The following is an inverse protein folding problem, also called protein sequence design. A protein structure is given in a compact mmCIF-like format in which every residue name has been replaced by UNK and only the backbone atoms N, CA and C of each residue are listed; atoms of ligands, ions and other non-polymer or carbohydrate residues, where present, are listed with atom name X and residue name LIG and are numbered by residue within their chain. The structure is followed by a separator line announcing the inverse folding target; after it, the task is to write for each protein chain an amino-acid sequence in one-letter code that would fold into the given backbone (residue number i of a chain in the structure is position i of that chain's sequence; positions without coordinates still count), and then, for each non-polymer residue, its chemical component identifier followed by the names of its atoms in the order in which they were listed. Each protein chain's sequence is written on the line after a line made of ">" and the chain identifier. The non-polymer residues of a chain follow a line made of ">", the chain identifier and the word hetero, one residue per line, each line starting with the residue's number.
data_IF_430185555556
#
_entry.id   IF_430185555556
#
_cell.length_a   1.000
_cell.length_b   1.000
_cell.length_c   1.000
_cell.angle_alpha   90.00
_cell.angle_beta   90.00
_cell.angle_gamma   90.00
#
_symmetry.space_group_name_H-M   'P 1'
#
loop_
_entity.id
_entity.type
_entity.pdbx_description
1 polymer ?
#
# COMPACT_ATOMS: atom_id res chain seq x y z
N UNK A 1 19.17 -30.80 -35.74
CA UNK A 1 19.52 -30.98 -34.73
C UNK A 1 19.37 -30.41 -33.21
N UNK A 2 18.59 -30.56 -32.33
CA UNK A 2 17.72 -29.92 -31.57
C UNK A 2 18.81 -29.38 -30.26
N UNK A 3 20.15 -29.37 -30.39
CA UNK A 3 21.11 -29.33 -29.02
C UNK A 3 20.87 -28.04 -28.58
N UNK A 4 20.10 -27.12 -29.08
CA UNK A 4 20.17 -25.53 -28.26
C UNK A 4 18.97 -25.45 -27.36
N UNK A 5 17.68 -26.21 -28.03
CA UNK A 5 16.98 -26.21 -26.75
C UNK A 5 17.07 -26.94 -25.99
N UNK A 6 17.92 -28.13 -25.88
CA UNK A 6 17.75 -29.06 -24.66
C UNK A 6 18.71 -27.71 -23.98
N UNK A 7 19.55 -27.28 -24.13
CA UNK A 7 20.30 -26.68 -23.38
C UNK A 7 19.68 -25.98 -22.55
N UNK A 8 18.75 -24.84 -23.35
CA UNK A 8 18.07 -23.78 -22.40
C UNK A 8 17.16 -24.67 -20.81
N UNK A 9 16.59 -25.90 -21.22
CA UNK A 9 15.80 -26.77 -20.73
C UNK A 9 16.70 -27.33 -19.42
N UNK A 10 17.77 -27.56 -20.10
CA UNK A 10 19.21 -28.10 -18.64
C UNK A 10 19.14 -26.77 -18.17
N UNK A 11 19.59 -25.64 -18.40
CA UNK A 11 19.98 -24.44 -18.15
C UNK A 11 18.89 -24.21 -16.51
N UNK A 12 17.69 -24.19 -16.88
CA UNK A 12 16.53 -23.72 -15.80
C UNK A 12 16.29 -24.47 -15.07
N UNK A 13 16.44 -25.93 -15.43
CA UNK A 13 16.31 -27.47 -14.21
C UNK A 13 17.52 -26.98 -13.18
N UNK A 14 18.96 -26.77 -13.58
CA UNK A 14 19.84 -26.53 -12.76
C UNK A 14 19.49 -25.36 -12.11
N UNK A 15 19.33 -24.59 -12.15
CA UNK A 15 19.06 -23.30 -11.22
C UNK A 15 17.96 -23.39 -10.65
N UNK A 16 16.61 -24.27 -10.68
CA UNK A 16 15.86 -24.37 -9.94
C UNK A 16 16.14 -25.62 -8.91
N UNK A 17 17.13 -26.24 -9.21
CA UNK A 17 17.44 -27.74 -8.42
C UNK A 17 18.70 -26.96 -7.47
N UNK A 18 19.94 -26.21 -8.10
CA UNK A 18 21.11 -25.71 -6.92
C UNK A 18 19.93 -24.95 -6.33
N UNK A 19 19.45 -23.98 -6.74
CA UNK A 19 19.08 -22.81 -5.73
C UNK A 19 17.64 -22.87 -4.96
N UNK A 20 16.65 -23.81 -5.55
CA UNK A 20 15.32 -23.93 -4.74
C UNK A 20 14.57 -22.83 -4.28
N UNK A 21 14.84 -21.77 -5.39
CA UNK A 21 14.54 -19.63 -5.17
C UNK A 21 13.39 -19.50 -6.10
N UNK A 22 12.51 -19.52 -5.12
CA UNK A 22 10.98 -19.00 -6.37
C UNK A 22 11.49 -17.72 -6.54
N UNK A 23 10.99 -17.22 -8.44
CA UNK A 23 11.46 -16.30 -9.03
C UNK A 23 10.79 -14.94 -8.60
N UNK A 24 12.03 -13.84 -8.64
CA UNK A 24 11.62 -12.95 -7.50
C UNK A 24 10.18 -12.38 -8.10
N UNK A 25 9.61 -11.84 -7.14
CA UNK A 25 7.96 -11.53 -6.78
C UNK A 25 8.37 -10.12 -7.57
N UNK A 26 7.40 -10.00 -9.07
CA UNK A 26 7.23 -8.68 -9.60
C UNK A 26 6.80 -7.41 -8.54
N UNK A 27 6.52 -6.12 -8.75
CA UNK A 27 6.00 -4.74 -8.05
C UNK A 27 4.78 -5.39 -7.72
N UNK A 28 4.54 -5.37 -8.72
CA UNK A 28 2.56 -5.61 -8.20
C UNK A 28 2.37 -6.89 -7.23
N UNK A 29 3.05 -7.75 -7.84
CA UNK A 29 2.72 -9.08 -6.21
C UNK A 29 3.44 -8.17 -5.05
N UNK A 30 4.19 -7.97 -5.17
CA UNK A 30 4.70 -7.36 -3.57
C UNK A 30 3.78 -6.49 -3.59
N UNK A 31 3.25 -5.83 -3.83
CA UNK A 31 1.91 -4.73 -3.29
C UNK A 31 1.19 -5.41 -3.31
N UNK A 32 0.54 -6.36 -3.99
CA UNK A 32 -0.81 -7.60 -3.41
C UNK A 32 -0.85 -7.75 -2.29
N UNK A 33 0.46 -8.89 -2.33
CA UNK A 33 1.23 -9.97 -1.02
C UNK A 33 1.39 -8.38 0.43
N UNK A 34 1.53 -7.35 0.32
CA UNK A 34 1.56 -6.17 1.00
C UNK A 34 -0.11 -5.96 1.54
N UNK A 35 -0.64 -5.80 0.69
CA UNK A 35 -2.30 -5.51 0.99
C UNK A 35 -2.97 -6.08 1.54
N UNK A 36 -2.86 -8.14 1.15
CA UNK A 36 -2.95 -9.21 2.04
C UNK A 36 -2.79 -9.20 3.21
N UNK A 37 -1.76 -8.90 3.61
CA UNK A 37 -0.90 -9.33 4.86
C UNK A 37 -0.98 -7.98 5.96
N UNK A 38 -1.53 -7.07 5.40
CA UNK A 38 -2.03 -5.98 5.88
C UNK A 38 -3.74 -6.27 6.47
N UNK A 39 -4.63 -6.46 5.48
CA UNK A 39 -5.97 -6.51 5.80
C UNK A 39 -6.08 -7.85 6.26
N UNK A 40 -5.17 -9.20 6.36
CA UNK A 40 -5.42 -9.92 7.27
C UNK A 40 -4.84 -10.22 8.48
N UNK A 41 -3.76 -9.46 9.13
CA UNK A 41 -3.49 -9.28 10.23
C UNK A 41 -4.30 -7.91 10.99
N UNK A 42 -4.59 -7.34 10.80
CA UNK A 42 -5.80 -6.33 11.08
C UNK A 42 -7.04 -6.92 11.09
N UNK A 43 -7.85 -7.48 10.09
CA UNK A 43 -9.16 -7.91 10.03
C UNK A 43 -10.12 -6.78 10.11
N UNK A 44 -10.85 -6.58 11.13
CA UNK A 44 -11.66 -5.68 11.45
C UNK A 44 -10.91 -4.39 11.73
N UNK A 45 -9.73 -4.03 12.01
CA UNK A 45 -9.51 -2.86 12.84
C UNK A 45 -8.66 -2.31 11.04
N UNK A 46 -8.40 -3.35 10.32
CA UNK A 46 -8.08 -2.96 9.16
C UNK A 46 -9.03 -1.29 8.38
N UNK A 47 -8.85 -0.03 9.38
CA UNK A 47 -9.35 0.94 8.85
C UNK A 47 -8.87 1.98 7.58
N UNK A 48 -9.63 2.72 7.54
CA UNK A 48 -9.04 3.79 6.20
C UNK A 48 -7.74 4.60 6.77
N UNK A 49 -8.28 5.02 7.85
CA UNK A 49 -7.00 6.09 9.01
C UNK A 49 -5.71 5.24 9.16
N UNK A 50 -5.70 4.03 9.40
CA UNK A 50 -4.78 2.74 9.62
C UNK A 50 -4.33 3.10 8.29
N UNK A 51 -4.41 2.47 7.21
CA UNK A 51 -4.12 2.87 5.88
C UNK A 51 -3.68 3.71 5.16
N UNK A 52 -4.46 4.88 5.50
CA UNK A 52 -3.69 6.09 4.99
C UNK A 52 -2.32 6.37 5.61
N UNK A 53 -2.37 6.60 7.11
CA UNK A 53 -1.17 6.65 7.75
C UNK A 53 -0.03 5.85 7.69
N UNK A 54 -0.29 4.88 7.54
CA UNK A 54 0.84 3.70 7.23
C UNK A 54 1.26 4.05 5.57
N UNK A 55 0.28 4.46 4.67
CA UNK A 55 1.07 4.74 3.30
C UNK A 55 1.70 5.85 3.32
N UNK A 56 1.16 6.78 3.91
CA UNK A 56 1.88 7.87 4.35
C UNK A 56 3.45 8.57 4.86
N UNK A 57 3.22 7.78 6.23
CA UNK A 57 4.47 7.32 6.95
C UNK A 57 5.66 6.47 5.74
N UNK A 58 5.88 5.31 5.26
CA UNK A 58 6.04 5.08 4.02
C UNK A 58 6.36 6.07 2.85
N UNK A 59 5.35 6.30 2.52
CA UNK A 59 5.71 7.60 1.09
C UNK A 59 6.67 9.20 1.72
N UNK A 60 6.18 8.95 2.89
CA UNK A 60 7.85 10.08 3.36
C UNK A 60 9.26 9.61 3.59
N UNK A 61 9.37 8.17 4.35
CA UNK A 61 10.62 7.52 4.00
C UNK A 61 10.93 7.51 2.24
N UNK A 62 10.59 7.64 1.29
CA UNK A 62 10.95 7.49 0.37
C UNK A 62 11.17 9.13 -0.50
N UNK A 63 10.20 9.89 0.47
CA UNK A 63 11.05 11.35 -0.52
C UNK A 63 12.03 11.28 0.64
N UNK A 64 12.41 11.18 1.65
CA UNK A 64 13.45 11.69 2.42
C UNK A 64 14.64 10.70 1.85
N UNK A 65 14.38 9.35 1.40
CA UNK A 65 15.37 8.90 0.56
C UNK A 65 15.65 9.49 -0.40
N UNK A 66 15.09 9.89 -1.55
CA UNK A 66 14.82 10.85 -2.76
C UNK A 66 15.97 11.91 -2.68
N UNK A 67 15.85 12.82 -1.40
CA UNK A 67 16.10 14.13 -1.22
C UNK A 67 17.31 13.79 -0.47
N UNK A 68 18.16 12.63 0.04
CA UNK A 68 19.15 12.28 0.55
C UNK A 68 20.06 12.13 -0.87
N UNK A 69 19.73 11.44 -1.53
CA UNK A 69 20.88 11.26 -3.03
C UNK A 69 21.66 9.94 -2.71
N UNK A 70 20.80 8.88 -1.76
CA UNK A 70 21.51 8.34 -1.53
C UNK A 70 21.74 6.88 -2.54
N UNK A 71 22.70 6.30 -2.91
CA UNK A 71 22.81 5.42 -4.11
C UNK A 71 22.14 3.85 -3.71
N UNK A 72 22.59 3.55 -2.80
CA UNK A 72 21.85 2.24 -2.10
C UNK A 72 20.28 2.70 -2.11
N UNK A 73 19.48 1.24 -2.53
CA UNK A 73 18.02 1.08 -3.00
C UNK A 73 17.48 1.34 -1.33
N UNK A 74 16.03 1.69 -1.29
CA UNK A 74 15.73 1.80 0.11
C UNK A 74 14.82 0.78 -0.14
N UNK A 75 15.03 0.24 1.92
CA UNK A 75 14.70 -1.02 2.12
C UNK A 75 14.42 -1.05 3.47
N UNK A 76 13.28 -1.72 3.52
CA UNK A 76 12.18 -1.97 4.96
C UNK A 76 12.54 -2.80 5.50
N UNK A 77 12.11 -3.63 6.18
CA UNK A 77 11.79 -4.45 7.09
C UNK A 77 10.11 -4.92 7.28
N UNK A 78 9.63 -5.67 7.90
CA UNK A 78 8.59 -6.39 7.96
C UNK A 78 8.49 -5.53 9.61
N UNK A 79 9.84 -5.82 10.11
CA UNK A 79 9.66 -4.93 11.48
C UNK A 79 9.49 -3.44 11.53
N UNK A 80 10.27 -3.18 10.68
CA UNK A 80 10.28 -1.49 10.21
C UNK A 80 8.34 -0.95 9.96
N UNK A 81 7.67 -1.68 9.10
CA UNK A 81 6.88 -1.68 8.93
C UNK A 81 5.59 -1.67 9.85
N UNK A 82 6.33 -2.56 11.51
CA UNK A 82 5.72 -3.12 12.48
C UNK A 82 5.57 -1.61 13.42
N UNK A 83 6.93 -1.27 13.16
CA UNK A 83 7.28 0.27 13.80
C UNK A 83 5.90 1.27 13.58
N UNK A 84 5.64 1.52 12.28
CA UNK A 84 4.72 2.48 11.35
C UNK A 84 3.42 1.97 11.94
N UNK A 85 2.83 0.64 12.42
CA UNK A 85 1.59 0.50 12.41
C UNK A 85 0.95 0.70 13.98
N UNK A 86 2.41 0.80 14.72
CA UNK A 86 2.25 0.93 16.13
C UNK A 86 2.17 2.36 16.42
N UNK A 87 2.88 3.08 15.38
CA UNK A 87 2.71 4.55 15.61
C UNK A 87 1.22 4.90 14.92
N UNK A 88 0.43 3.83 14.52
CA UNK A 88 -0.86 4.20 13.99
C UNK A 88 -2.10 3.35 14.35
N UNK A 89 -1.53 3.22 15.83
CA UNK A 89 -2.56 2.84 17.41
C UNK A 89 -3.02 1.10 16.76
N UNK A 90 -2.10 0.66 15.81
CA UNK A 90 -2.31 -0.70 15.87
C UNK A 90 -1.57 -1.91 17.05
N UNK A 91 -2.51 -2.66 17.80
CA UNK A 91 -2.06 -3.70 18.69
C UNK A 91 -1.03 -4.30 18.70
N UNK A 92 0.18 -4.96 19.47
CA UNK A 92 1.23 -5.54 19.12
C UNK A 92 1.25 -6.96 19.00
N UNK A 93 -0.28 -7.37 19.32
CA UNK A 93 -0.61 -8.96 18.63
C UNK A 93 -0.63 -9.03 16.93
N UNK A 94 -1.83 -7.72 16.47
CA UNK A 94 -1.87 -7.62 14.85
C UNK A 94 -0.17 -7.36 14.97
N UNK A 95 0.73 -6.34 14.93
CA UNK A 95 1.81 -6.13 14.53
C UNK A 95 2.64 -7.71 14.56
N UNK A 96 2.78 -8.67 15.07
CA UNK A 96 2.89 -9.37 15.04
C UNK A 96 2.64 -10.83 13.80
N UNK A 97 1.08 -10.82 14.01
CA UNK A 97 0.35 -11.36 12.78
C UNK A 97 1.12 -10.75 11.70
N UNK A 98 0.85 -9.30 10.89
CA UNK A 98 1.37 -8.66 10.45
C UNK A 98 2.98 -9.52 9.89
N UNK A 99 3.75 -9.13 10.86
CA UNK A 99 5.04 -9.92 10.28
C UNK A 99 5.62 -11.56 9.86
N UNK A 100 4.70 -11.90 10.60
CA UNK A 100 4.15 -13.22 9.78
C UNK A 100 4.04 -13.45 8.91
N UNK A 101 2.61 -12.78 8.54
CA UNK A 101 2.17 -12.95 7.04
C UNK A 101 3.35 -12.40 5.75
N UNK A 102 3.88 -11.72 6.39
CA UNK A 102 5.28 -10.92 5.74
C UNK A 102 6.62 -11.97 5.58
N UNK A 103 6.84 -12.81 6.75
CA UNK A 103 7.67 -13.89 6.54
C UNK A 103 7.44 -14.90 5.70
N UNK A 104 5.92 -15.22 5.45
CA UNK A 104 5.62 -16.30 4.85
C UNK A 104 5.01 -16.19 3.35
N UNK A 105 4.85 -14.98 3.34
CA UNK A 105 4.72 -14.22 1.72
C UNK A 105 6.20 -13.89 1.04
N UNK A 106 7.04 -12.82 1.60
CA UNK A 106 8.29 -12.79 1.47
C UNK A 106 9.71 -13.40 1.56
N UNK A 107 9.58 -13.95 2.98
CA UNK A 107 10.62 -15.18 3.40
C UNK A 107 10.58 -14.24 4.68
N UNK A 108 11.54 -14.85 5.27
CA UNK A 108 11.96 -14.40 6.84
C UNK A 108 13.04 -13.41 6.74
N UNK A 109 12.97 -12.49 7.35
CA UNK A 109 13.67 -11.21 7.35
C UNK A 109 14.11 -10.73 5.94
N UNK A 110 12.98 -10.48 4.74
CA UNK A 110 13.10 -10.28 3.58
C UNK A 110 12.78 -8.97 4.14
N UNK A 111 13.96 -7.97 2.64
CA UNK A 111 13.96 -6.61 2.44
C UNK A 111 12.72 -6.32 1.27
N UNK A 112 12.00 -5.51 1.93
CA UNK A 112 11.00 -5.03 1.35
C UNK A 112 11.05 -3.71 0.41
N UNK A 113 10.90 -3.71 -1.23
CA UNK A 113 10.86 -2.04 -1.07
C UNK A 113 9.74 -1.08 -1.21
N UNK A 114 10.04 -0.09 -0.74
CA UNK A 114 8.49 0.70 -0.33
C UNK A 114 7.71 1.09 -1.55
N UNK A 115 8.99 1.36 -2.77
CA UNK A 115 8.30 1.64 -3.95
C UNK A 115 7.16 0.62 -4.72
N UNK A 116 7.64 -0.56 -4.28
CA UNK A 116 7.11 -1.73 -4.86
C UNK A 116 5.51 -1.95 -3.69
N UNK A 117 5.79 -1.79 -2.41
CA UNK A 117 5.04 -1.87 -1.59
C UNK A 117 3.67 -1.26 -1.69
N UNK A 118 4.12 0.07 -2.02
CA UNK A 118 3.02 1.18 -1.89
C UNK A 118 2.99 1.84 -3.57
N UNK A 119 1.73 2.45 -4.01
CA UNK A 119 1.45 3.42 -4.66
C UNK A 119 1.80 5.09 -4.15
N UNK A 120 3.24 5.42 -4.81
CA UNK A 120 3.63 6.48 -3.99
C UNK A 120 2.91 7.60 -4.76
N UNK A 121 2.86 7.22 -5.84
CA UNK A 121 2.21 8.48 -7.03
C UNK A 121 0.70 9.04 -7.05
N UNK A 122 0.20 8.21 -6.50
CA UNK A 122 -1.22 8.34 -6.68
C UNK A 122 -1.81 7.84 -5.21
N UNK A 123 -3.20 7.93 -4.57
CA UNK A 123 -3.99 7.33 -3.64
C UNK A 123 -4.89 6.73 -4.29
N UNK A 124 -5.45 5.52 -4.27
CA UNK A 124 -6.31 5.34 -5.08
C UNK A 124 -8.01 4.31 -3.84
N UNK A 125 -8.72 4.75 -3.69
CA UNK A 125 -10.11 4.38 -2.91
C UNK A 125 -10.73 3.27 -4.05
N UNK A 126 -10.96 2.23 -3.74
CA UNK A 126 -11.82 1.82 -4.84
C UNK A 126 -12.91 0.64 -4.42
N UNK A 127 -14.03 1.46 -4.30
CA UNK A 127 -15.63 0.70 -3.85
C UNK A 127 -15.64 -0.59 -5.19
N UNK A 128 -17.09 -1.18 -4.86
CA UNK A 128 -17.63 -2.05 -5.93
C UNK A 128 -18.31 -1.56 -7.20
N UNK A 129 -18.45 0.02 -7.19
CA UNK A 129 -19.57 1.16 -8.00
C UNK A 129 -18.33 2.49 -7.97
N UNK A 130 -17.66 3.01 -7.15
CA UNK A 130 -16.60 4.10 -7.34
C UNK A 130 -15.23 3.60 -7.13
N UNK A 131 -14.40 4.16 -7.77
CA UNK A 131 -12.94 4.43 -7.55
C UNK A 131 -12.75 6.22 -7.68
N UNK A 132 -12.34 6.03 -6.98
CA UNK A 132 -11.40 7.51 -6.67
C UNK A 132 -10.03 7.67 -6.26
N UNK A 133 -8.92 8.47 -7.08
CA UNK A 133 -7.97 8.93 -7.14
C UNK A 133 -7.65 10.11 -6.79
N UNK A 134 -6.47 10.03 -5.68
CA UNK A 134 -6.36 11.28 -5.34
C UNK A 134 -4.98 12.05 -4.74
N UNK A 135 -3.96 12.76 -5.12
CA UNK A 135 -2.92 12.91 -5.19
C UNK A 135 -2.54 12.47 -3.58
N UNK A 136 -1.47 11.52 -3.00
CA UNK A 136 -1.29 10.81 -2.26
C UNK A 136 -0.79 12.17 -0.97
N UNK A 137 -0.70 13.20 -0.90
CA UNK A 137 -0.46 14.65 -0.43
C UNK A 137 -2.04 14.82 0.54
N UNK A 138 -2.79 14.91 -0.96
CA UNK A 138 -4.56 15.20 -0.31
C UNK A 138 -5.14 13.99 0.99
N UNK A 139 -4.27 12.88 0.56
CA UNK A 139 -5.51 11.50 1.32
C UNK A 139 -6.07 12.11 2.60
N UNK A 140 -5.27 13.07 3.59
CA UNK A 140 -5.65 13.05 4.86
C UNK A 140 -6.59 14.16 5.30
N UNK A 141 -7.41 13.99 4.12
CA UNK A 141 -8.48 15.23 3.42
C UNK A 141 -9.90 14.23 3.18
N UNK A 142 -9.60 13.04 3.19
CA UNK A 142 -10.35 12.05 2.99
C UNK A 142 -10.94 11.68 4.90
N UNK A 143 -12.05 11.65 4.72
CA UNK A 143 -12.75 11.43 6.21
C UNK A 143 -13.16 9.97 6.15
N UNK A 144 -13.89 8.98 6.63
CA UNK A 144 -14.06 7.80 7.00
C UNK A 144 -15.46 7.77 8.12
N UNK A 145 -16.62 8.02 7.89
CA UNK A 145 -17.78 8.27 9.01
C UNK A 145 -18.64 7.27 8.73
N UNK A 146 -19.61 7.18 10.18
CA UNK A 146 -20.45 6.28 9.94
C UNK A 146 -21.81 7.51 10.27
N UNK A 147 -22.67 7.54 9.32
CA UNK A 147 -23.50 8.71 8.98
C UNK A 147 -24.78 7.59 9.14
N UNK A 148 -25.75 7.83 10.26
CA UNK A 148 -27.09 6.92 10.46
C UNK A 148 -26.83 5.50 9.72
N UNK A 149 -25.83 5.17 10.72
CA UNK A 149 -25.85 3.43 10.31
C UNK A 149 -25.27 3.19 9.17
N UNK A 150 -24.90 4.30 8.56
CA UNK A 150 -24.17 4.17 7.21
C UNK A 150 -22.49 4.63 6.73
N UNK A 151 -21.90 3.52 6.03
CA UNK A 151 -20.56 4.48 6.37
C UNK A 151 -20.21 5.02 5.05
N UNK A 152 -19.68 6.62 5.17
CA UNK A 152 -19.38 7.02 4.22
C UNK A 152 -17.98 7.45 4.13
N UNK A 153 -17.01 7.71 2.84
CA UNK A 153 -15.97 8.30 2.80
C UNK A 153 -16.49 9.63 2.51
N UNK A 154 -15.89 10.81 3.26
CA UNK A 154 -16.17 12.11 3.45
C UNK A 154 -15.18 12.87 2.09
N UNK A 155 -15.12 13.64 1.01
CA UNK A 155 -14.38 14.22 0.32
C UNK A 155 -14.77 15.83 0.52
N UNK A 156 -13.82 16.42 0.87
CA UNK A 156 -14.13 18.04 1.01
C UNK A 156 -14.37 18.52 -0.47
N UNK A 157 -15.49 19.52 -0.32
CA UNK A 157 -15.70 19.92 -1.49
C UNK A 157 -15.31 21.65 -1.31
N UNK A 158 -14.68 22.36 -0.68
CA UNK A 158 -14.95 23.49 -0.61
C UNK A 158 -14.51 24.51 -1.55
N UNK A 159 -14.46 24.18 -2.48
CA UNK A 159 -13.91 24.82 -3.98
C UNK A 159 -13.51 23.91 -5.55
N UNK A 160 -14.54 24.75 -6.13
CA UNK A 160 -13.87 23.83 -7.89
C UNK A 160 -14.60 22.44 -7.74
N UNK A 161 -16.00 21.95 -7.17
CA UNK A 161 -16.23 20.69 -8.11
C UNK A 161 -16.56 21.08 -9.66
N UNK A 162 -16.30 20.55 -10.08
CA UNK A 162 -16.46 19.62 -11.68
C UNK A 162 -17.18 18.21 -11.62
N UNK A 163 -18.67 18.21 -12.54
CA UNK A 163 -19.02 16.84 -12.93
C UNK A 163 -18.87 16.77 -14.09
N UNK A 164 -18.28 15.73 -15.29
CA UNK A 164 -18.21 15.79 -15.99
C UNK A 164 -17.69 16.78 -16.91
N UNK A 165 -17.14 17.58 -16.18
CA UNK A 165 -16.08 19.39 -16.71
C UNK A 165 -17.35 19.73 -16.65
N UNK A 166 -18.12 20.28 -15.83
CA UNK A 166 -19.41 21.09 -15.46
C UNK A 166 -19.38 21.65 -14.36
N UNK A 167 -18.57 22.75 -13.55
CA UNK A 167 -18.71 23.64 -12.54
C UNK A 167 -19.94 23.50 -11.68
N UNK A 168 -19.66 22.35 -10.64
CA UNK A 168 -21.29 22.79 -10.11
C UNK A 168 -20.90 23.79 -8.65
N UNK A 169 -22.28 24.02 -7.94
CA UNK A 169 -21.98 24.46 -6.87
C UNK A 169 -22.62 23.45 -5.99
N UNK A 170 -21.66 23.48 -4.64
CA UNK A 170 -22.68 22.72 -3.85
C UNK A 170 -23.22 23.78 -2.42
N UNK A 171 -24.91 23.47 -2.26
CA UNK A 171 -25.61 24.61 -1.58
C UNK A 171 -24.70 24.66 -0.09
N UNK A 172 -24.05 25.39 0.50
CA UNK A 172 -23.25 25.16 1.76
C UNK A 172 -24.57 25.67 2.65
N UNK A 173 -24.73 24.76 4.06
CA UNK A 173 -25.46 25.19 4.88
C UNK A 173 -25.06 26.58 5.05
N UNK A 174 -26.52 27.42 5.11
CA UNK A 174 -26.00 28.58 5.57
C UNK A 174 -25.03 28.89 7.04
N UNK A 175 -24.08 29.75 6.61
CA UNK A 175 -23.05 29.74 7.76
C UNK A 175 -23.94 30.20 9.09
N UNK A 176 -24.69 29.04 9.83
CA UNK A 176 -25.11 29.42 11.34
C UNK A 176 -23.66 29.81 12.03
N UNK A 177 -23.45 31.37 12.30
CA UNK A 177 -22.55 31.77 12.87
C UNK A 177 -22.52 31.61 14.40
#
# INVERSE_FOLDING_TARGET
>A
MSCSKSVAEIHQEVIDALFHVDPPMSAEEQKNAFGSALADALDKDCSYDVVQSVHEQIRARIEDHKESKDPEPLEMTAGDVGGILANSGVNDEQIAAFQRECDEQYGENAALNPNNIIESKKFEITTPEVKISIAPENSYMIEARVINGRKYLLIPADDGVEVNGIGVNIPGLAKDE
#
